data_IF_228021891149
#
_entry.id   IF_228021891149
#
_cell.length_a   1.000
_cell.length_b   1.000
_cell.length_c   1.000
_cell.angle_alpha   90.00
_cell.angle_beta   90.00
_cell.angle_gamma   90.00
#
_symmetry.space_group_name_H-M   'P 1'
#
loop_
_entity.id
_entity.type
_entity.pdbx_description
1 polymer ?
#
# COMPACT_ATOMS: atom_id res chain seq x y z
N UNK A 1 -2.21 -2.47 16.56
CA UNK A 1 -0.71 -2.29 15.92
C UNK A 1 -0.83 -2.74 14.84
N UNK A 2 -0.10 -1.68 13.54
CA UNK A 2 -0.63 -1.42 12.08
C UNK A 2 0.43 -1.51 11.47
N UNK A 3 1.34 -0.71 12.20
CA UNK A 3 2.75 -0.34 11.42
C UNK A 3 3.35 -1.03 11.26
N UNK A 4 3.45 -2.02 11.33
CA UNK A 4 4.79 -3.11 11.27
C UNK A 4 4.09 -3.94 10.44
N UNK A 5 2.94 -4.09 9.48
CA UNK A 5 2.65 -4.55 8.53
C UNK A 5 2.47 -3.24 7.08
N UNK A 6 2.38 -2.53 7.47
CA UNK A 6 2.58 -0.91 6.25
C UNK A 6 3.78 -1.30 6.20
N UNK A 7 4.67 -0.81 7.17
CA UNK A 7 6.46 -1.08 6.85
C UNK A 7 6.56 -2.39 5.98
N UNK A 8 5.81 -3.54 6.27
CA UNK A 8 6.11 -4.32 5.63
C UNK A 8 6.03 -4.51 4.14
N UNK A 9 5.08 -3.92 4.07
CA UNK A 9 4.26 -3.56 2.44
C UNK A 9 4.94 -2.66 1.62
N UNK A 10 5.36 -1.77 2.40
CA UNK A 10 6.37 -0.58 1.74
C UNK A 10 7.94 -1.30 1.20
N UNK A 11 8.54 -1.93 2.22
CA UNK A 11 9.43 -3.05 1.85
C UNK A 11 9.21 -3.84 0.77
N UNK A 12 8.19 -4.40 0.24
CA UNK A 12 7.96 -5.35 -0.82
C UNK A 12 7.68 -4.36 -2.31
N UNK A 13 7.20 -3.60 -1.90
CA UNK A 13 6.86 -2.14 -2.84
C UNK A 13 7.89 -1.83 -3.57
N UNK A 14 8.80 -0.79 -2.74
CA UNK A 14 10.74 -0.98 -2.82
C UNK A 14 11.22 -1.96 -3.56
N UNK A 15 11.28 -3.41 -3.53
CA UNK A 15 11.87 -4.24 -3.06
C UNK A 15 11.73 -4.32 -5.24
N UNK A 16 10.80 -4.19 -5.72
CA UNK A 16 10.40 -4.14 -7.24
C UNK A 16 11.12 -3.00 -8.04
N UNK A 17 11.02 -1.55 -6.91
CA UNK A 17 12.05 -0.41 -7.21
C UNK A 17 12.55 0.06 -6.03
N UNK A 18 13.63 0.01 -6.02
CA UNK A 18 14.25 0.56 -4.69
C UNK A 18 14.70 2.15 -4.63
N UNK A 19 14.47 2.57 -5.63
CA UNK A 19 14.99 4.21 -6.04
C UNK A 19 13.51 5.19 -5.77
N UNK A 20 12.09 4.91 -5.49
CA UNK A 20 11.45 5.31 -5.30
C UNK A 20 10.80 6.30 -4.05
N UNK A 21 10.63 7.49 -4.81
CA UNK A 21 10.58 8.54 -3.41
C UNK A 21 9.36 7.71 -2.47
N UNK A 22 9.93 8.52 -1.38
CA UNK A 22 8.60 7.87 -0.22
C UNK A 22 7.30 8.77 -0.26
N UNK A 23 7.40 9.55 -0.83
CA UNK A 23 5.60 10.36 -1.39
C UNK A 23 5.06 9.02 -2.27
N UNK A 24 5.92 8.47 -3.26
CA UNK A 24 5.27 7.83 -4.35
C UNK A 24 4.79 6.43 -3.63
N UNK A 25 5.48 5.94 -2.58
CA UNK A 25 5.34 4.84 -2.17
C UNK A 25 4.01 5.30 -1.22
N UNK A 26 3.77 6.36 -0.11
CA UNK A 26 3.04 6.44 -0.06
C UNK A 26 1.92 6.32 -0.39
N UNK A 27 1.69 7.07 -1.50
CA UNK A 27 0.59 7.56 -2.43
C UNK A 27 0.01 6.11 -3.11
N UNK A 28 0.99 4.98 -3.61
CA UNK A 28 0.56 3.79 -3.94
C UNK A 28 -0.03 2.91 -2.89
N UNK A 29 0.47 3.30 -1.64
CA UNK A 29 -0.18 2.27 -0.60
C UNK A 29 -1.71 3.04 -0.17
N UNK A 30 -1.60 4.08 -0.41
CA UNK A 30 -2.82 4.50 -0.11
C UNK A 30 -4.12 5.00 -1.20
N UNK A 31 -3.75 4.61 -2.57
CA UNK A 31 -4.33 4.41 -3.91
C UNK A 31 -4.63 3.45 -4.25
N UNK A 32 -3.51 2.17 -4.12
CA UNK A 32 -4.72 0.69 -4.02
C UNK A 32 -5.18 0.29 -2.70
N UNK A 33 -5.43 0.94 -1.93
CA UNK A 33 -5.90 0.10 -0.61
C UNK A 33 -7.74 0.02 -0.77
N UNK A 34 -8.00 -0.86 -0.29
CA UNK A 34 -9.20 -1.63 -0.06
C UNK A 34 -10.25 0.08 0.39
N UNK A 35 -11.25 0.59 -0.52
CA UNK A 35 -11.87 1.69 0.25
C UNK A 35 -13.20 0.96 0.74
N UNK A 36 -13.77 1.42 1.78
CA UNK A 36 -14.68 1.07 2.65
C UNK A 36 -15.50 0.14 3.07
N UNK A 37 -14.31 -0.64 3.43
CA UNK A 37 -14.20 -2.02 4.09
C UNK A 37 -14.21 -2.42 5.85
N UNK A 38 -13.79 -1.01 6.37
CA UNK A 38 -13.53 -1.12 7.65
C UNK A 38 -14.75 -0.73 8.15
N UNK A 39 -15.82 -1.86 9.12
CA UNK A 39 -17.08 -1.60 9.77
C UNK A 39 -17.32 -0.48 10.75
N UNK A 40 -16.01 -0.01 11.37
CA UNK A 40 -16.45 0.95 11.91
C UNK A 40 -15.05 1.75 11.82
N UNK A 41 -14.48 2.75 11.63
CA UNK A 41 -13.57 3.19 11.43
C UNK A 41 -12.80 4.48 12.01
N UNK A 42 -14.16 5.16 12.68
CA UNK A 42 -14.61 5.97 13.74
C UNK A 42 -14.96 7.72 13.02
N UNK A 43 -15.11 8.37 13.53
CA UNK A 43 -15.17 9.83 12.92
C UNK A 43 -13.71 10.58 12.33
N UNK A 44 -13.61 10.72 11.05
CA UNK A 44 -12.99 11.50 10.61
C UNK A 44 -11.80 10.84 9.97
N UNK A 45 -11.43 9.52 10.40
CA UNK A 45 -10.99 8.47 9.58
C UNK A 45 -10.94 8.06 8.35
N UNK A 46 -10.39 8.25 7.15
CA UNK A 46 -9.80 7.51 6.10
C UNK A 46 -10.24 6.08 6.03
N UNK A 47 -11.60 5.72 5.52
CA UNK A 47 -11.79 4.48 5.45
C UNK A 47 -10.70 3.42 4.24
N UNK A 48 -9.88 3.25 4.41
CA UNK A 48 -8.75 2.59 4.08
C UNK A 48 -8.37 1.25 4.67
N UNK A 49 -8.68 0.12 3.92
CA UNK A 49 -7.46 -0.70 4.17
C UNK A 49 -6.25 -1.21 3.34
N UNK A 50 -5.38 -1.45 4.09
CA UNK A 50 -4.11 -1.97 3.54
C UNK A 50 -4.51 -3.04 2.63
N UNK A 51 -3.92 -2.87 1.22
CA UNK A 51 -3.88 -4.45 0.06
C UNK A 51 -2.61 -4.64 -0.32
N UNK A 52 -2.31 -5.98 -0.27
CA UNK A 52 -1.05 -6.64 -1.04
C UNK A 52 -1.07 -6.75 -2.25
N UNK A 53 -2.83 -6.78 -3.03
CA UNK A 53 -2.84 -7.53 -4.30
C UNK A 53 -2.25 -6.19 -5.43
N UNK A 54 -1.68 -5.23 -5.20
CA UNK A 54 -1.19 -3.87 -6.16
C UNK A 54 0.07 -4.59 -6.44
N UNK A 55 0.85 -5.63 -5.46
CA UNK A 55 2.48 -5.57 -5.45
C UNK A 55 2.09 -6.32 -6.73
N UNK A 56 1.45 -7.45 -6.59
CA UNK A 56 1.84 -8.57 -7.67
C UNK A 56 1.46 -7.58 -9.13
N UNK A 57 0.74 -6.71 -9.34
CA UNK A 57 0.55 -5.71 -10.93
C UNK A 57 1.80 -5.01 -10.74
N UNK A 58 2.59 -4.94 -9.69
CA UNK A 58 3.82 -3.74 -9.89
C UNK A 58 5.14 -4.57 -10.22
N UNK A 59 4.86 -6.46 -9.70
CA UNK A 59 5.96 -7.11 -10.05
C UNK A 59 5.58 -7.85 -11.95
N UNK A 60 4.63 -7.81 -12.28
CA UNK A 60 4.56 -8.26 -13.56
C UNK A 60 4.82 -7.08 -14.79
N UNK A 61 4.60 -5.74 -14.34
CA UNK A 61 4.82 -4.70 -14.82
C UNK A 61 6.71 -4.68 -15.45
N UNK A 62 7.38 -4.96 -14.16
CA UNK A 62 9.01 -4.62 -14.09
C UNK A 62 9.55 -5.85 -14.98
N UNK A 63 8.55 -6.92 -15.80
CA UNK A 63 9.36 -8.27 -16.65
C UNK A 63 9.12 -7.67 -17.91
N UNK A 64 8.82 -6.85 -18.25
CA UNK A 64 8.76 -6.61 -19.65
C UNK A 64 10.07 -6.37 -20.34
#
# INVERSE_FOLDING_TARGET
>A
MVSPYIAGVAVLYLGADPDEAPADVSMALTDNALKDVVQNPGEGSPNLLLSTQFLQKKQQDHNG
#
